data_IF_797664719343
#
_entry.id   IF_797664719343
#
_cell.length_a   1.000
_cell.length_b   1.000
_cell.length_c   1.000
_cell.angle_alpha   90.00
_cell.angle_beta   90.00
_cell.angle_gamma   90.00
#
_symmetry.space_group_name_H-M   'P 1'
#
loop_
_entity.id
_entity.type
_entity.pdbx_description
1 polymer ?
#
# COMPACT_ATOMS: atom_id res chain seq x y z
N UNK A 1 4.30 33.85 -14.16
CA UNK A 1 3.88 33.23 -12.75
C UNK A 1 4.26 31.29 -13.29
N UNK A 2 4.74 30.77 -12.64
CA UNK A 2 5.62 29.42 -12.34
C UNK A 2 4.39 28.66 -11.69
N UNK A 3 3.39 27.88 -12.20
CA UNK A 3 2.43 27.14 -11.29
C UNK A 3 2.86 26.15 -10.89
N UNK A 4 3.88 25.83 -9.19
CA UNK A 4 4.56 24.88 -9.11
C UNK A 4 3.26 23.77 -8.79
N UNK A 5 3.54 22.78 -9.48
CA UNK A 5 2.92 21.56 -9.61
C UNK A 5 3.16 21.01 -7.77
N UNK A 6 2.12 20.75 -7.08
CA UNK A 6 2.01 20.20 -6.01
C UNK A 6 1.63 19.10 -5.66
N UNK A 7 1.04 18.04 -7.03
CA UNK A 7 1.09 16.33 -6.99
C UNK A 7 1.81 16.12 -8.17
N UNK A 8 2.29 14.77 -8.73
CA UNK A 8 2.06 13.85 -9.93
C UNK A 8 2.28 12.74 -9.74
N UNK A 9 1.76 11.92 -10.43
CA UNK A 9 1.91 10.57 -10.49
C UNK A 9 3.06 9.86 -10.31
N UNK A 10 3.56 9.50 -8.67
CA UNK A 10 4.80 8.70 -8.59
C UNK A 10 5.01 7.37 -9.48
N UNK A 11 4.08 6.86 -9.62
CA UNK A 11 4.11 5.06 -9.83
C UNK A 11 2.63 4.49 -9.64
N UNK A 12 2.14 3.53 -10.64
CA UNK A 12 1.30 2.99 -10.85
C UNK A 12 1.57 1.37 -10.71
N UNK A 13 0.98 0.36 -10.35
CA UNK A 13 0.86 -0.96 -9.76
C UNK A 13 -0.02 -1.77 -9.84
N UNK A 14 0.02 -2.92 -9.80
CA UNK A 14 -1.02 -3.77 -9.64
C UNK A 14 -0.85 -4.46 -8.59
N UNK A 15 -1.69 -4.07 -7.44
CA UNK A 15 -1.55 -3.65 -6.24
C UNK A 15 -1.65 -5.30 -5.60
N UNK A 16 -3.19 -5.72 -5.74
CA UNK A 16 -3.76 -7.32 -5.78
C UNK A 16 -4.52 -7.95 -7.11
N UNK A 17 -4.31 -9.07 -6.96
CA UNK A 17 -5.56 -9.73 -7.95
C UNK A 17 -7.46 -9.13 -8.03
N UNK A 18 -7.33 -9.17 -7.10
CA UNK A 18 -8.77 -8.54 -6.61
C UNK A 18 -8.76 -6.91 -6.16
N UNK A 19 -10.17 -6.63 -5.67
CA UNK A 19 -10.33 -5.11 -4.78
C UNK A 19 -9.23 -5.04 -4.13
N UNK A 20 -8.70 -3.67 -4.03
CA UNK A 20 -7.80 -3.74 -2.99
C UNK A 20 -9.08 -2.33 -2.18
N UNK A 21 -9.11 -3.16 -1.29
CA UNK A 21 -10.17 -2.56 0.49
C UNK A 21 -9.66 -1.01 1.00
N UNK A 22 -8.23 -1.68 1.18
CA UNK A 22 -7.59 -0.56 2.52
C UNK A 22 -5.83 -0.05 2.17
N UNK A 23 -5.79 0.93 2.77
CA UNK A 23 -4.02 1.09 2.54
C UNK A 23 -3.69 2.60 3.59
N UNK A 24 -2.44 1.93 4.25
CA UNK A 24 -1.70 2.61 5.20
C UNK A 24 0.27 3.03 4.97
N UNK A 25 0.36 3.97 5.14
CA UNK A 25 1.51 4.39 4.94
C UNK A 25 2.21 4.43 5.88
N UNK A 26 3.70 4.05 6.60
CA UNK A 26 4.44 3.47 7.73
C UNK A 26 4.83 5.02 7.88
N UNK A 27 4.22 5.55 8.91
CA UNK A 27 4.73 7.27 9.44
C UNK A 27 6.27 7.53 9.80
N UNK A 28 6.64 6.55 10.36
CA UNK A 28 8.18 7.00 11.14
C UNK A 28 8.85 6.83 9.89
N UNK A 29 8.99 6.73 8.74
CA UNK A 29 9.82 6.85 7.59
C UNK A 29 9.29 7.41 6.51
N UNK A 30 7.86 7.19 6.53
CA UNK A 30 6.86 8.03 4.96
C UNK A 30 7.79 6.87 3.62
N UNK A 31 8.13 6.47 4.24
CA UNK A 31 8.99 5.31 2.67
C UNK A 31 8.30 3.70 2.56
N UNK A 32 7.48 3.47 3.48
CA UNK A 32 6.65 2.16 3.56
C UNK A 32 5.34 2.76 3.42
N UNK A 33 4.51 1.35 2.01
CA UNK A 33 3.17 1.13 2.12
C UNK A 33 2.47 -0.09 2.43
N UNK A 34 1.67 -0.14 2.98
CA UNK A 34 1.02 -1.04 3.27
C UNK A 34 -0.60 -1.14 2.42
N UNK A 35 -1.05 -2.06 2.03
CA UNK A 35 -2.35 -2.43 1.22
C UNK A 35 -2.94 -3.69 1.50
N UNK A 36 -4.20 -3.79 2.03
CA UNK A 36 -5.31 -5.13 1.56
C UNK A 36 -6.30 -5.12 0.51
N UNK A 37 -6.18 -6.54 0.40
CA UNK A 37 -7.35 -6.86 -0.67
C UNK A 37 -8.28 -8.03 -0.22
N UNK A 38 -9.48 -8.09 -1.38
CA UNK A 38 -9.85 -9.50 -1.79
C UNK A 38 -9.27 -10.14 -2.17
N UNK A 39 -8.36 -9.97 -2.25
CA UNK A 39 -7.46 -11.76 -2.26
C UNK A 39 -6.62 -12.25 -1.29
N UNK A 40 -7.51 -11.81 -0.23
CA UNK A 40 -6.64 -12.01 1.34
C UNK A 40 -5.74 -11.76 1.85
N UNK A 41 -4.89 -11.10 0.98
CA UNK A 41 -3.72 -10.57 1.61
C UNK A 41 -3.30 -9.48 1.98
N UNK A 42 -2.17 -8.86 2.67
CA UNK A 42 -1.63 -8.03 2.53
C UNK A 42 -0.43 -7.72 2.40
N UNK A 43 -0.19 -7.15 1.72
CA UNK A 43 1.27 -6.65 0.95
C UNK A 43 1.61 -5.59 1.40
N UNK A 44 3.38 -5.35 1.52
CA UNK A 44 4.09 -4.51 2.08
C UNK A 44 4.75 -3.64 1.11
N UNK A 45 4.75 -2.57 0.63
CA UNK A 45 6.19 -2.24 -0.40
C UNK A 45 6.74 -0.98 -0.06
N UNK A 46 7.77 -0.67 -0.49
CA UNK A 46 8.68 0.33 -0.75
C UNK A 46 8.03 1.66 -1.73
N UNK A 47 7.74 2.68 -1.36
CA UNK A 47 6.97 3.74 -1.77
C UNK A 47 8.27 3.96 -3.05
N UNK A 48 8.14 4.44 -4.13
CA UNK A 48 8.70 3.88 -6.09
C UNK A 48 9.23 3.04 -6.19
N UNK A 49 9.52 2.04 -5.76
CA UNK A 49 9.29 0.32 -6.02
C UNK A 49 8.11 -0.27 -6.79
N UNK A 50 8.23 -1.03 -8.00
CA UNK A 50 6.88 -1.94 -8.50
C UNK A 50 6.33 -3.07 -8.02
N UNK A 51 7.65 -3.29 -7.13
CA UNK A 51 7.43 -4.78 -6.36
C UNK A 51 7.38 -5.04 -4.43
N UNK A 52 6.21 -5.56 -4.73
CA UNK A 52 6.08 -5.67 -3.18
C UNK A 52 7.11 -6.62 -2.01
N UNK A 53 7.67 -5.66 -1.20
CA UNK A 53 8.83 -6.62 -0.21
C UNK A 53 8.01 -7.39 0.50
N UNK A 54 7.01 -7.69 0.60
CA UNK A 54 6.15 -8.89 1.61
C UNK A 54 4.91 -9.03 0.96
N UNK A 55 4.11 -10.54 0.93
CA UNK A 55 3.20 -10.62 0.81
C UNK A 55 2.74 -11.49 2.22
N UNK A 56 1.60 -10.86 2.55
CA UNK A 56 1.48 -11.79 4.58
C UNK A 56 0.24 -12.79 3.94
N UNK A 57 0.03 -13.34 3.93
CA UNK A 57 -1.42 -14.61 4.10
C UNK A 57 -2.08 -15.07 4.98
N UNK A 58 -3.28 -15.91 5.03
CA UNK A 58 -3.23 -16.49 6.46
C UNK A 58 -4.91 -16.15 6.13
N UNK A 59 -5.39 -14.74 6.26
CA UNK A 59 -6.81 -14.55 6.29
C UNK A 59 -8.04 -15.55 5.27
N UNK A 60 -9.05 -15.90 5.65
CA UNK A 60 -9.80 -16.47 5.13
C UNK A 60 -10.92 -15.84 4.54
N UNK A 61 -10.90 -14.41 4.56
CA UNK A 61 -11.96 -13.35 4.01
C UNK A 61 -11.00 -11.87 3.52
N UNK A 62 -11.32 -11.12 2.69
CA UNK A 62 -10.95 -10.21 2.35
C UNK A 62 -10.56 -9.27 3.36
N UNK A 63 -9.28 -8.06 3.40
CA UNK A 63 -8.96 -7.58 4.16
C UNK A 63 -9.57 -6.11 4.64
N UNK A 64 -10.59 -5.66 5.19
CA UNK A 64 -11.01 -4.56 5.34
C UNK A 64 -10.10 -3.35 5.92
N UNK A 65 -8.97 -3.44 7.15
CA UNK A 65 -8.09 -2.63 7.38
C UNK A 65 -6.86 -2.82 7.61
N UNK A 66 -5.91 -2.26 7.90
CA UNK A 66 -4.76 -2.43 8.36
C UNK A 66 -4.00 -0.84 9.05
N UNK A 67 -3.12 -1.27 9.77
CA UNK A 67 -2.62 -0.43 10.34
C UNK A 67 -1.13 -0.58 10.80
N UNK A 68 -0.54 0.46 11.09
CA UNK A 68 0.40 0.13 11.49
C UNK A 68 1.02 0.66 13.12
N UNK A 69 1.52 -0.34 13.76
CA UNK A 69 1.42 0.29 15.30
C UNK A 69 2.04 1.48 15.44
N UNK A 70 1.32 2.15 16.55
CA UNK A 70 1.92 3.83 16.88
C UNK A 70 2.92 3.88 17.48
N UNK A 71 3.86 2.86 18.07
CA UNK A 71 5.23 3.41 18.55
C UNK A 71 6.44 3.24 17.41
#
# INVERSE_FOLDING_TARGET
MTTTKRAYKLQEFVAHSLSVNCLKIGRKSSRVLVTGGEDHKVNLWSIGKPDAILSLSGHSSGIDSVSFDSS
#
